data_IF_966045626760
#
_entry.id   IF_966045626760
#
_cell.length_a   1.000
_cell.length_b   1.000
_cell.length_c   1.000
_cell.angle_alpha   90.00
_cell.angle_beta   90.00
_cell.angle_gamma   90.00
#
_symmetry.space_group_name_H-M   'P 1'
#
loop_
_entity.id
_entity.type
_entity.pdbx_description
1 polymer ?
#
# COMPACT_ATOMS: atom_id res chain seq x y z
N UNK A 1 22.95 -36.81 -7.63
CA UNK A 1 21.84 -36.71 -8.10
C UNK A 1 21.51 -35.35 -7.54
N UNK A 2 20.94 -34.91 -8.58
CA UNK A 2 20.92 -33.13 -8.47
C UNK A 2 19.22 -33.37 -7.89
N UNK A 3 18.60 -32.90 -6.76
CA UNK A 3 17.51 -32.58 -6.50
C UNK A 3 16.52 -31.65 -7.86
N UNK A 4 16.32 -31.95 -8.29
CA UNK A 4 15.38 -30.65 -9.33
C UNK A 4 14.03 -29.94 -8.50
N UNK A 5 14.70 -29.13 -7.55
CA UNK A 5 13.46 -28.21 -6.91
C UNK A 5 12.01 -27.74 -7.83
N UNK A 6 11.10 -28.80 -7.88
CA UNK A 6 10.00 -28.40 -8.62
C UNK A 6 9.71 -27.28 -8.45
N UNK A 7 9.83 -26.07 -9.11
CA UNK A 7 8.91 -24.94 -9.16
C UNK A 7 7.71 -24.81 -9.12
N UNK A 8 6.85 -24.76 -8.11
CA UNK A 8 5.47 -24.63 -7.81
C UNK A 8 4.63 -23.60 -9.19
N UNK A 9 4.24 -24.54 -9.60
CA UNK A 9 3.84 -23.74 -10.74
C UNK A 9 2.54 -22.67 -10.80
N UNK A 10 2.32 -22.36 -9.57
CA UNK A 10 1.66 -20.97 -8.40
C UNK A 10 2.55 -20.43 -8.17
N UNK A 11 2.88 -18.65 -8.49
CA UNK A 11 3.23 -18.28 -8.46
C UNK A 11 3.24 -17.61 -6.78
N UNK A 12 4.14 -17.13 -5.75
CA UNK A 12 4.22 -16.96 -4.41
C UNK A 12 3.52 -15.74 -4.09
N UNK A 13 2.64 -16.34 -2.92
CA UNK A 13 1.36 -15.89 -2.88
C UNK A 13 2.25 -13.89 -2.36
N UNK A 14 1.35 -13.01 -2.97
CA UNK A 14 1.40 -11.65 -2.85
C UNK A 14 1.24 -10.83 -1.64
N UNK A 15 2.11 -10.39 -0.71
CA UNK A 15 1.50 -9.79 0.68
C UNK A 15 1.55 -8.30 -0.09
N UNK A 16 -0.09 -7.43 0.62
CA UNK A 16 0.09 -6.15 0.55
C UNK A 16 0.13 -5.68 2.13
N UNK A 17 1.02 -4.58 2.02
CA UNK A 17 1.35 -3.84 3.12
C UNK A 17 1.04 -2.41 2.74
N UNK A 18 0.17 -1.99 3.77
CA UNK A 18 0.11 -0.31 3.96
C UNK A 18 0.83 -0.10 5.22
N UNK A 19 2.07 0.76 4.68
CA UNK A 19 3.32 1.22 6.00
C UNK A 19 2.88 2.85 5.91
N UNK A 20 2.18 2.86 6.96
CA UNK A 20 1.73 4.59 7.58
C UNK A 20 2.22 5.61 9.09
N UNK A 21 2.87 6.70 8.88
CA UNK A 21 3.31 7.13 9.75
C UNK A 21 2.14 8.03 10.68
N UNK A 22 2.60 7.64 12.17
CA UNK A 22 0.85 7.91 12.62
C UNK A 22 -0.15 6.74 13.20
N UNK A 23 -0.09 6.77 14.81
CA UNK A 23 -1.34 5.44 14.22
C UNK A 23 -2.90 6.25 15.00
N UNK A 24 -3.61 5.08 14.01
CA UNK A 24 -4.89 5.68 14.27
C UNK A 24 -5.35 5.42 15.33
N UNK A 25 -6.36 6.08 16.17
CA UNK A 25 -6.95 6.35 17.28
C UNK A 25 -7.97 5.53 16.90
N UNK A 26 -8.77 4.80 18.52
CA UNK A 26 -10.15 4.36 18.29
C UNK A 26 -11.22 5.29 17.36
N UNK A 27 -11.88 4.60 16.51
CA UNK A 27 -12.70 5.50 16.14
C UNK A 27 -13.29 5.49 14.56
N UNK A 28 -14.47 5.80 13.94
CA UNK A 28 -14.77 5.50 12.84
C UNK A 28 -13.78 5.19 11.63
N UNK A 29 -12.75 6.19 11.56
CA UNK A 29 -11.40 6.04 10.35
C UNK A 29 -11.08 4.38 10.71
N UNK A 30 -10.57 4.16 11.75
CA UNK A 30 -10.16 2.94 12.60
C UNK A 30 -11.31 1.74 11.86
N UNK A 31 -12.21 1.74 12.61
CA UNK A 31 -13.45 0.97 11.90
C UNK A 31 -13.88 0.48 10.62
N UNK A 32 -13.61 1.84 9.52
CA UNK A 32 -13.83 1.92 8.08
C UNK A 32 -12.47 0.55 7.17
N UNK A 33 -10.91 1.66 8.11
CA UNK A 33 -9.78 0.83 7.57
C UNK A 33 -9.75 -0.83 7.88
N UNK A 34 -10.58 -1.31 9.01
CA UNK A 34 -10.26 -2.44 9.57
C UNK A 34 -11.17 -3.30 8.60
N UNK A 35 -12.58 -2.70 8.24
CA UNK A 35 -13.59 -3.22 7.35
C UNK A 35 -13.32 -3.67 5.72
N UNK A 36 -12.39 -2.60 5.38
CA UNK A 36 -11.76 -2.76 3.99
C UNK A 36 -10.78 -3.56 3.89
N UNK A 37 -9.67 -3.55 4.92
CA UNK A 37 -8.65 -4.10 5.34
C UNK A 37 -9.05 -5.99 5.17
N UNK A 38 -10.40 -6.24 5.97
CA UNK A 38 -10.81 -7.70 5.93
C UNK A 38 -11.00 -8.03 4.82
N UNK A 39 -11.96 -6.73 4.06
CA UNK A 39 -12.94 -7.73 2.65
C UNK A 39 -11.79 -7.75 1.48
N UNK A 40 -10.73 -6.39 1.45
CA UNK A 40 -9.56 -6.68 0.28
C UNK A 40 -8.78 -8.38 0.91
N UNK A 41 -8.18 -8.35 1.90
CA UNK A 41 -7.80 -10.01 2.10
C UNK A 41 -8.67 -10.82 1.95
N UNK A 42 -9.63 -11.08 2.30
CA UNK A 42 -10.80 -12.37 1.94
C UNK A 42 -10.95 -12.51 0.15
N UNK A 43 -11.07 -11.08 -0.23
CA UNK A 43 -11.00 -11.47 -1.39
C UNK A 43 -9.96 -11.28 -2.42
N UNK A 44 -8.79 -10.52 -2.19
CA UNK A 44 -7.74 -10.96 -2.68
C UNK A 44 -6.93 -12.03 -2.32
N UNK A 45 -7.41 -13.10 -1.66
CA UNK A 45 -7.14 -15.03 -1.78
C UNK A 45 -8.00 -15.59 -3.28
N UNK A 46 -8.49 -14.95 -3.56
CA UNK A 46 -8.52 -15.02 -5.27
C UNK A 46 -7.23 -14.66 -6.24
N UNK A 47 -7.13 -13.97 -6.05
CA UNK A 47 -6.03 -13.07 -6.67
C UNK A 47 -4.30 -13.78 -6.27
N UNK A 48 -4.32 -14.35 -5.10
CA UNK A 48 -3.23 -15.18 -4.90
C UNK A 48 -2.67 -14.39 -3.69
N UNK A 49 -3.47 -13.32 -3.65
CA UNK A 49 -2.96 -12.45 -2.05
C UNK A 49 -2.67 -13.05 -0.71
N UNK A 50 -1.97 -12.89 -0.13
CA UNK A 50 -1.64 -14.03 0.91
C UNK A 50 -2.14 -12.50 2.27
N UNK A 51 -1.81 -12.08 2.43
CA UNK A 51 -3.04 -11.38 3.30
C UNK A 51 -2.83 -9.55 3.21
N UNK A 52 -3.86 -8.62 3.83
CA UNK A 52 -3.75 -7.17 3.13
C UNK A 52 -3.38 -6.90 5.33
N UNK A 53 -1.89 -5.93 5.24
CA UNK A 53 -1.66 -5.63 6.66
C UNK A 53 -1.47 -4.34 6.49
N UNK A 54 -1.56 -3.62 7.95
CA UNK A 54 -1.43 -2.12 8.62
C UNK A 54 -0.10 -1.85 9.04
N UNK A 55 0.77 -1.56 8.94
CA UNK A 55 2.03 -1.33 9.81
C UNK A 55 2.10 -0.01 10.40
N UNK A 56 1.98 0.51 11.24
CA UNK A 56 2.08 1.87 11.91
C UNK A 56 3.34 2.24 12.28
N UNK A 57 4.18 3.16 12.37
CA UNK A 57 4.95 3.42 12.55
C UNK A 57 5.02 4.69 13.51
N UNK A 58 5.70 4.95 14.87
CA UNK A 58 5.60 6.48 15.63
C UNK A 58 5.70 7.19 14.72
N UNK A 59 5.50 8.80 14.50
CA UNK A 59 6.01 10.17 14.22
C UNK A 59 7.22 10.47 14.95
N UNK A 60 8.31 10.93 14.39
CA UNK A 60 9.19 11.52 14.89
C UNK A 60 8.86 12.75 16.00
N UNK A 61 9.31 13.06 16.89
CA UNK A 61 9.57 13.79 17.96
C UNK A 61 10.82 15.31 17.37
N UNK A 62 11.33 15.01 16.67
CA UNK A 62 12.51 16.07 16.13
C UNK A 62 11.92 17.16 16.04
N UNK A 63 12.09 18.46 16.15
CA UNK A 63 11.99 19.78 16.26
C UNK A 63 11.90 20.51 14.90
N UNK A 64 13.42 20.12 14.13
CA UNK A 64 12.84 20.28 12.60
C UNK A 64 12.17 19.68 12.19
N UNK A 65 11.33 20.21 10.49
CA UNK A 65 10.46 19.05 9.58
C UNK A 65 11.27 18.01 8.85
N UNK A 66 12.91 18.59 8.17
CA UNK A 66 13.52 17.55 7.58
C UNK A 66 14.19 16.58 8.09
N UNK A 67 14.47 16.61 9.63
CA UNK A 67 14.66 15.61 10.53
C UNK A 67 13.81 14.86 10.69
N UNK A 68 12.44 14.84 11.19
CA UNK A 68 11.60 14.25 10.99
C UNK A 68 11.21 13.13 9.86
N UNK A 69 11.20 13.78 8.53
CA UNK A 69 11.23 13.58 7.73
C UNK A 69 11.81 12.46 7.11
N UNK A 70 13.53 13.05 7.28
CA UNK A 70 14.11 11.69 7.38
C UNK A 70 14.05 10.45 8.41
N UNK A 71 13.77 10.62 10.01
CA UNK A 71 13.44 9.80 10.51
C UNK A 71 12.30 8.56 10.26
N UNK A 72 11.17 9.43 9.82
CA UNK A 72 10.26 8.39 9.79
C UNK A 72 10.33 7.88 8.10
N UNK A 73 11.13 8.32 7.23
CA UNK A 73 11.47 8.01 5.58
C UNK A 73 12.22 6.72 5.86
N UNK A 74 13.49 6.17 7.13
CA UNK A 74 14.19 5.55 7.19
C UNK A 74 13.15 4.37 8.15
N UNK A 75 12.81 4.74 9.23
CA UNK A 75 11.63 3.63 9.57
C UNK A 75 10.42 2.93 8.57
N UNK A 76 10.25 3.89 8.00
CA UNK A 76 9.23 2.89 6.92
C UNK A 76 10.19 2.26 6.16
N UNK A 77 11.50 2.82 5.31
CA UNK A 77 12.37 2.17 4.55
C UNK A 77 12.37 1.00 5.19
N UNK A 78 12.25 -0.09 6.70
CA UNK A 78 12.41 -1.03 6.87
C UNK A 78 11.56 -1.75 7.10
N UNK A 79 10.44 -1.31 6.91
CA UNK A 79 8.94 -1.96 6.58
C UNK A 79 9.28 -2.70 5.21
N UNK A 80 9.91 -2.21 4.17
CA UNK A 80 9.69 -2.61 2.66
C UNK A 80 10.70 -4.05 2.95
N UNK A 81 9.82 -5.21 2.12
CA UNK A 81 10.32 -6.45 1.69
C UNK A 81 11.19 -6.49 0.86
N UNK A 82 12.80 -6.86 0.59
CA UNK A 82 13.20 -6.89 -0.40
C UNK A 82 12.62 -7.43 -1.34
N UNK A 83 12.63 -6.64 -3.27
CA UNK A 83 11.69 -7.25 -4.24
C UNK A 83 10.24 -6.60 -4.24
N UNK A 84 9.96 -5.88 -3.15
CA UNK A 84 8.70 -5.25 -2.79
C UNK A 84 8.41 -4.45 -4.15
N UNK A 85 7.06 -4.02 -4.37
CA UNK A 85 6.95 -2.90 -5.13
C UNK A 85 6.20 -1.94 -4.20
N UNK A 86 7.00 -0.74 -4.53
CA UNK A 86 6.57 0.08 -3.89
C UNK A 86 5.48 1.14 -4.50
N UNK A 87 4.60 1.73 -3.45
CA UNK A 87 3.57 2.57 -4.55
C UNK A 87 3.67 3.98 -3.07
N UNK A 88 3.58 5.40 -3.37
CA UNK A 88 3.90 6.37 -2.78
C UNK A 88 2.57 6.77 -2.59
N UNK A 89 2.05 7.31 -1.68
CA UNK A 89 0.96 8.09 -1.41
C UNK A 89 1.50 9.82 -1.37
N UNK A 90 1.95 10.37 -2.13
CA UNK A 90 2.37 11.58 -2.26
C UNK A 90 1.32 12.74 -3.29
N UNK A 91 1.22 13.90 -2.53
CA UNK A 91 0.59 15.11 -3.50
C UNK A 91 0.63 15.37 -4.14
N UNK A 92 2.05 15.18 -5.23
CA UNK A 92 2.17 15.17 -6.14
C UNK A 92 2.08 14.09 -7.10
N UNK A 93 1.66 12.91 -6.66
CA UNK A 93 1.92 12.18 -7.48
C UNK A 93 0.77 11.88 -8.72
N UNK A 94 0.31 11.05 -9.49
CA UNK A 94 -0.53 10.56 -10.12
C UNK A 94 -1.48 10.44 -9.59
N UNK A 95 -2.99 11.40 -10.32
CA UNK A 95 -4.25 10.97 -9.91
C UNK A 95 -4.44 9.77 -10.28
N UNK A 96 -4.92 8.98 -10.10
CA UNK A 96 -5.13 7.93 -10.80
C UNK A 96 -6.80 7.09 -10.77
N UNK A 97 -7.38 6.84 -11.99
CA UNK A 97 -8.92 6.20 -11.16
C UNK A 97 -8.35 4.69 -11.11
N UNK A 98 -9.91 4.17 -10.57
CA UNK A 98 -9.90 3.08 -9.40
C UNK A 98 -9.39 1.69 -10.84
N UNK A 99 -9.79 1.58 -12.20
CA UNK A 99 -8.85 1.00 -12.94
C UNK A 99 -7.73 0.75 -12.84
N UNK A 100 -7.46 1.58 -13.51
CA UNK A 100 -5.50 2.36 -13.62
C UNK A 100 -4.73 1.70 -12.02
N UNK A 101 -5.79 1.68 -11.18
CA UNK A 101 -4.65 0.95 -9.73
C UNK A 101 -5.37 -0.36 -9.54
N UNK A 102 -6.29 -1.20 -10.38
CA UNK A 102 -6.76 -2.31 -9.97
C UNK A 102 -5.39 -2.90 -11.32
N UNK A 103 -5.13 -2.35 -12.41
CA UNK A 103 -4.10 -2.64 -13.74
C UNK A 103 -2.82 -2.53 -13.16
N UNK A 104 -2.57 -1.80 -12.05
CA UNK A 104 -1.30 -1.64 -11.31
C UNK A 104 -1.32 -3.23 -10.47
N UNK A 105 -2.03 -3.40 -9.78
CA UNK A 105 -1.80 -4.52 -8.95
C UNK A 105 -1.69 -6.08 -9.87
N UNK A 106 -2.45 -6.08 -11.20
CA UNK A 106 -2.28 -7.06 -12.13
C UNK A 106 -0.55 -7.01 -12.54
N UNK A 107 -0.19 -5.61 -12.92
CA UNK A 107 1.11 -6.12 -13.31
C UNK A 107 2.22 -6.00 -12.27
N UNK A 108 2.23 -6.00 -11.02
CA UNK A 108 2.55 -6.72 -9.71
C UNK A 108 2.88 -8.22 -9.65
N UNK A 109 1.42 -8.29 -10.02
CA UNK A 109 1.27 -10.11 -9.61
C UNK A 109 2.18 -10.61 -10.86
N UNK A 110 1.93 -10.31 -12.36
CA UNK A 110 2.69 -10.85 -13.15
C UNK A 110 4.09 -10.59 -13.22
N UNK A 111 4.60 -9.70 -12.75
CA UNK A 111 6.32 -9.32 -12.62
C UNK A 111 6.40 -9.99 -10.77
N UNK A 112 6.00 -11.40 -10.74
CA UNK A 112 6.06 -12.15 -9.48
C UNK A 112 6.96 -11.63 -8.44
N UNK A 113 5.82 -10.05 -8.12
CA UNK A 113 6.12 -8.94 -6.74
C UNK A 113 5.92 -9.91 -5.75
N UNK A 114 6.73 -10.31 -4.64
CA UNK A 114 6.59 -10.94 -3.36
C UNK A 114 5.52 -9.92 -2.33
N UNK A 115 6.15 -8.27 -2.66
CA UNK A 115 4.89 -7.60 -2.23
C UNK A 115 4.34 -6.31 -2.43
N UNK A 116 3.80 -5.56 -2.16
CA UNK A 116 3.65 -4.34 -2.69
C UNK A 116 3.30 -3.39 -0.80
N UNK A 117 4.15 -2.46 -1.09
CA UNK A 117 4.10 -1.59 -0.04
C UNK A 117 3.79 -0.32 -0.16
N UNK A 118 2.25 -0.15 0.06
CA UNK A 118 2.18 1.36 -0.13
C UNK A 118 2.14 2.25 1.34
N UNK A 119 3.04 3.31 0.93
CA UNK A 119 3.44 4.36 1.94
C UNK A 119 3.28 5.28 2.09
N UNK A 120 2.21 5.73 3.12
CA UNK A 120 2.10 6.81 3.59
C UNK A 120 2.20 7.39 4.58
N UNK A 121 3.15 8.65 4.43
CA UNK A 121 4.05 10.00 4.93
C UNK A 121 3.59 10.72 6.20
N UNK A 122 3.88 11.13 6.89
CA UNK A 122 3.69 11.90 8.01
C UNK A 122 3.37 12.95 7.48
N UNK A 123 3.28 14.60 8.11
CA UNK A 123 2.97 15.84 7.95
C UNK A 123 3.88 16.32 7.28
N UNK A 124 5.04 15.72 7.59
CA UNK A 124 6.26 16.68 6.50
C UNK A 124 6.57 15.82 5.11
N UNK A 125 5.97 14.82 4.74
CA UNK A 125 6.11 14.54 3.44
C UNK A 125 7.16 12.66 3.91
N UNK A 126 7.57 12.65 2.96
CA UNK A 126 8.09 11.77 2.26
C UNK A 126 10.15 11.49 1.80
N UNK A 127 10.53 11.27 2.24
CA UNK A 127 12.51 11.88 1.95
C UNK A 127 12.71 11.34 0.90
N UNK A 128 13.34 11.95 -0.29
CA UNK A 128 13.95 11.76 -1.62
C UNK A 128 14.02 10.56 -2.10
N UNK A 129 15.01 9.81 -0.51
CA UNK A 129 15.74 8.31 -0.84
C UNK A 129 14.72 7.58 -0.49
N UNK A 130 13.64 7.72 -0.18
CA UNK A 130 12.26 6.33 -0.51
C UNK A 130 11.60 6.94 -1.39
N UNK A 131 11.66 8.15 -1.93
CA UNK A 131 10.75 8.50 -3.51
C UNK A 131 11.77 7.77 -4.21
N UNK A 132 12.73 7.69 -4.70
CA UNK A 132 13.63 7.36 -5.55
C UNK A 132 13.33 5.75 -5.66
N UNK A 133 13.03 4.64 -4.59
CA UNK A 133 12.71 3.54 -4.53
C UNK A 133 11.05 2.92 -5.07
N UNK A 134 10.53 4.29 -6.01
CA UNK A 134 8.92 4.27 -5.67
C UNK A 134 8.42 3.52 -6.94
N UNK A 135 8.55 2.74 -7.41
CA UNK A 135 7.67 2.52 -8.93
C UNK A 135 6.20 2.87 -8.93
N UNK A 136 5.84 3.58 -8.10
CA UNK A 136 4.27 4.23 -8.13
C UNK A 136 4.18 5.26 -7.21
N UNK A 137 4.16 6.78 -7.90
CA UNK A 137 3.34 7.98 -6.93
C UNK A 137 2.04 8.15 -7.31
N UNK A 138 1.03 8.00 -5.93
CA UNK A 138 -0.06 9.07 -6.79
C UNK A 138 -1.03 9.61 -5.49
N UNK A 139 -1.76 10.22 -6.06
CA UNK A 139 -2.77 11.15 -5.23
C UNK A 139 -3.93 10.65 -5.15
N UNK A 140 -4.57 11.10 -4.05
CA UNK A 140 -6.11 11.19 -4.52
C UNK A 140 -6.64 12.88 -4.78
N UNK A 141 -6.29 13.51 -5.89
CA UNK A 141 -6.61 14.59 -6.16
C UNK A 141 -5.73 15.91 -5.64
N UNK A 142 -5.56 16.91 -5.72
CA UNK A 142 -5.37 17.72 -5.68
C UNK A 142 -4.99 18.51 -4.52
N UNK A 143 -6.64 18.33 -3.37
CA UNK A 143 -6.78 19.15 -2.30
C UNK A 143 -6.02 17.94 -1.00
N UNK A 144 -5.54 18.99 0.04
CA UNK A 144 -5.36 18.47 1.11
C UNK A 144 -5.86 17.46 2.31
N UNK A 145 -5.79 16.19 2.16
CA UNK A 145 -6.78 14.86 3.16
C UNK A 145 -5.73 14.75 3.97
N UNK A 146 -6.78 14.87 5.37
CA UNK A 146 -6.14 14.05 6.79
C UNK A 146 -5.75 12.70 6.46
N UNK A 147 -4.62 12.43 6.94
CA UNK A 147 -3.69 11.08 6.90
C UNK A 147 -4.74 10.04 7.20
N UNK A 148 -5.49 10.15 8.19
CA UNK A 148 -6.52 8.85 8.76
C UNK A 148 -7.68 8.82 7.50
N UNK A 149 -8.44 9.79 7.06
CA UNK A 149 -8.89 9.57 5.54
C UNK A 149 -7.89 9.20 4.36
N UNK A 150 -7.30 9.35 4.10
CA UNK A 150 -5.91 8.67 2.80
C UNK A 150 -5.90 7.61 3.21
N UNK A 151 -5.69 6.98 4.36
CA UNK A 151 -5.25 5.33 4.92
C UNK A 151 -7.12 4.77 4.57
N UNK A 152 -8.03 5.14 5.19
CA UNK A 152 -8.96 4.89 4.44
C UNK A 152 -9.48 4.58 3.25
N UNK A 153 -9.47 5.88 2.23
CA UNK A 153 -9.34 5.99 1.16
C UNK A 153 -8.66 4.41 0.13
N UNK A 154 -7.33 4.56 0.86
CA UNK A 154 -6.28 3.60 0.17
C UNK A 154 -6.79 2.53 0.79
N UNK A 155 -7.04 1.88 1.31
CA UNK A 155 -7.73 0.40 2.02
C UNK A 155 -9.30 0.20 1.06
N UNK A 156 -9.65 1.15 0.59
CA UNK A 156 -11.48 0.77 -0.23
C UNK A 156 -10.47 0.85 -1.01
N UNK A 157 -9.81 1.44 -1.85
CA UNK A 157 -9.10 1.42 -3.10
C UNK A 157 -8.39 -0.25 -3.47
N UNK A 158 -7.73 -0.32 -2.79
CA UNK A 158 -7.35 -1.81 -2.41
C UNK A 158 -8.46 -3.01 -2.62
N UNK A 159 -9.08 -2.48 -1.96
CA UNK A 159 -10.84 -3.11 -1.75
C UNK A 159 -11.08 -3.21 -3.50
N UNK A 160 -11.49 -2.26 -3.82
CA UNK A 160 -11.99 -2.13 -4.92
C UNK A 160 -11.14 -2.52 -5.63
N UNK A 161 -9.76 -2.83 -6.07
CA UNK A 161 -8.87 -2.82 -6.85
C UNK A 161 -9.16 -4.74 -6.89
N UNK A 162 -9.52 -5.76 -5.79
CA UNK A 162 -9.80 -7.15 -5.60
C UNK A 162 -11.22 -6.93 -6.70
N UNK A 163 -12.14 -6.06 -6.33
CA UNK A 163 -13.40 -6.47 -7.19
C UNK A 163 -13.10 -6.28 -8.53
N UNK A 164 -12.61 -5.26 -8.80
CA UNK A 164 -12.09 -4.85 -10.20
C UNK A 164 -11.82 -6.37 -11.05
N UNK A 165 -10.27 -6.57 -10.14
CA UNK A 165 -9.60 -7.64 -10.91
C UNK A 165 -10.71 -9.39 -11.02
N UNK A 166 -11.78 -9.59 -10.02
CA UNK A 166 -12.16 -10.93 -9.99
C UNK A 166 -13.78 -10.36 -10.59
N UNK A 167 -14.19 -9.18 -11.13
CA UNK A 167 -15.48 -9.41 -11.60
C UNK A 167 -16.83 -8.95 -10.63
N UNK A 168 -16.29 -8.79 -9.06
CA UNK A 168 -17.09 -8.60 -8.31
C UNK A 168 -18.03 -7.36 -8.97
N UNK A 169 -19.49 -7.85 -8.09
CA UNK A 169 -20.40 -6.56 -8.38
C UNK A 169 -20.59 -5.09 -7.59
N UNK A 170 -19.44 -4.82 -6.92
CA UNK A 170 -19.13 -4.19 -5.65
C UNK A 170 -18.33 -2.74 -6.79
N UNK A 171 -17.92 -2.78 -8.33
CA UNK A 171 -17.57 -1.77 -8.92
C UNK A 171 -18.57 -1.49 -9.96
N UNK A 172 -18.71 -0.99 -9.97
CA UNK A 172 -19.74 -0.71 -11.20
C UNK A 172 -19.21 0.70 -12.27
N UNK A 173 -18.93 0.43 -13.29
CA UNK A 173 -18.28 1.39 -14.64
C UNK A 173 -19.34 1.70 -14.99
#
# INVERSE_FOLDING_TARGET
MGEVKQKSCYPPPMRIIVAAVGRLKAGPETELSERYRKRAAQTGRNLGWRDVEIVEIRESRAAEPAKRMLEESIALATIIPQGAAVALLDSRGDNLDSASIAAQFAKWRANDKPAVVFVIGGADGLAESLRDKAQLRMSFGTATWPHQLVRVMLLEQIYRATTILTGHPYHRA
#
